data_IF_498702283642
#
_entry.id   IF_498702283642
#
_cell.length_a   1.000
_cell.length_b   1.000
_cell.length_c   1.000
_cell.angle_alpha   90.00
_cell.angle_beta   90.00
_cell.angle_gamma   90.00
#
_symmetry.space_group_name_H-M   'P 1'
#
loop_
_entity.id
_entity.type
_entity.pdbx_description
1 polymer ?
2 polymer ?
3 polymer ?
4 water ?
#
# COMPACT_ATOMS: atom_id res chain seq x y z
N UNK A 1 -15.66 -6.17 -9.19
CA UNK A 1 -15.94 -4.74 -9.20
C UNK A 1 -14.79 -3.93 -9.78
N UNK A 2 -15.09 -2.69 -10.17
CA UNK A 2 -14.06 -1.68 -10.46
C UNK A 2 -14.09 -0.70 -9.29
N UNK A 3 -12.95 -0.49 -8.65
CA UNK A 3 -12.89 0.32 -7.42
C UNK A 3 -12.01 1.51 -7.73
N UNK A 4 -12.58 2.71 -7.59
CA UNK A 4 -11.79 3.93 -7.78
C UNK A 4 -11.11 4.29 -6.45
N UNK A 5 -10.24 5.30 -6.49
CA UNK A 5 -9.36 5.53 -5.35
C UNK A 5 -9.51 6.91 -4.69
N UNK A 6 -10.64 7.57 -4.91
CA UNK A 6 -10.93 8.83 -4.22
C UNK A 6 -11.13 8.60 -2.74
N UNK A 7 -11.54 7.40 -2.35
CA UNK A 7 -11.61 7.03 -0.95
C UNK A 7 -10.73 5.81 -0.77
N UNK A 8 -10.33 5.54 0.48
CA UNK A 8 -9.60 4.30 0.78
C UNK A 8 -10.41 3.08 0.28
N UNK A 9 -9.75 2.12 -0.39
CA UNK A 9 -10.40 0.90 -0.89
C UNK A 9 -10.64 -0.11 0.22
N UNK A 10 -11.54 0.24 1.14
CA UNK A 10 -11.92 -0.62 2.26
C UNK A 10 -13.01 -1.59 1.83
N UNK A 11 -12.85 -2.88 2.13
CA UNK A 11 -13.87 -3.87 1.78
C UNK A 11 -14.16 -4.76 2.98
N UNK A 12 -15.28 -5.49 2.94
CA UNK A 12 -15.58 -6.44 3.99
C UNK A 12 -14.99 -7.78 3.61
N UNK A 13 -14.34 -8.42 4.56
CA UNK A 13 -13.82 -9.77 4.37
C UNK A 13 -14.43 -10.69 5.42
N UNK A 14 -14.48 -11.99 5.13
CA UNK A 14 -14.85 -13.00 6.12
C UNK A 14 -13.64 -13.90 6.35
N UNK A 15 -13.28 -14.07 7.62
CA UNK A 15 -12.09 -14.85 8.01
C UNK A 15 -12.38 -15.46 9.39
N UNK A 16 -12.07 -16.75 9.53
CA UNK A 16 -12.30 -17.49 10.75
C UNK A 16 -13.75 -17.39 11.23
N UNK A 17 -14.63 -17.23 10.25
CA UNK A 17 -16.06 -17.10 10.49
C UNK A 17 -16.55 -15.73 10.87
N UNK A 18 -15.67 -14.73 10.92
CA UNK A 18 -16.01 -13.39 11.39
C UNK A 18 -15.85 -12.36 10.25
N UNK A 19 -16.68 -11.32 10.27
CA UNK A 19 -16.59 -10.23 9.29
C UNK A 19 -15.63 -9.17 9.81
N UNK A 20 -14.80 -8.65 8.91
CA UNK A 20 -13.86 -7.57 9.22
C UNK A 20 -13.79 -6.61 8.03
N UNK A 21 -13.34 -5.39 8.29
CA UNK A 21 -13.01 -4.43 7.24
C UNK A 21 -11.50 -4.44 6.95
N UNK A 22 -11.14 -4.46 5.68
CA UNK A 22 -9.73 -4.44 5.32
C UNK A 22 -9.47 -3.58 4.09
N UNK A 23 -8.25 -3.09 3.98
CA UNK A 23 -7.85 -2.21 2.88
C UNK A 23 -7.18 -3.03 1.79
N UNK A 24 -7.62 -2.88 0.54
CA UNK A 24 -6.96 -3.55 -0.59
C UNK A 24 -5.69 -2.77 -0.89
N UNK A 25 -4.54 -3.40 -0.68
CA UNK A 25 -3.25 -2.69 -0.64
C UNK A 25 -2.25 -3.30 -1.61
N UNK A 26 -2.15 -2.69 -2.78
CA UNK A 26 -1.19 -3.15 -3.80
C UNK A 26 0.27 -2.93 -3.40
N UNK A 27 0.50 -2.06 -2.44
CA UNK A 27 1.84 -1.82 -1.89
C UNK A 27 2.33 -2.81 -0.84
N UNK A 28 1.48 -3.76 -0.47
CA UNK A 28 1.83 -4.78 0.50
C UNK A 28 2.07 -6.13 -0.17
N UNK A 29 3.21 -6.72 0.10
CA UNK A 29 3.49 -8.09 -0.36
C UNK A 29 2.54 -9.08 0.32
N UNK A 30 2.26 -8.81 1.59
CA UNK A 30 1.59 -9.74 2.50
C UNK A 30 0.27 -9.17 3.01
N UNK A 31 -0.56 -10.06 3.53
CA UNK A 31 -1.86 -9.71 4.12
C UNK A 31 -1.60 -9.68 5.63
N UNK A 32 -1.93 -8.55 6.25
CA UNK A 32 -1.62 -8.32 7.66
C UNK A 32 -2.88 -7.80 8.34
N UNK A 33 -3.31 -8.52 9.36
CA UNK A 33 -4.50 -8.16 10.12
C UNK A 33 -4.15 -7.80 11.57
N UNK A 34 -4.98 -6.94 12.14
CA UNK A 34 -4.88 -6.54 13.52
C UNK A 34 -5.06 -7.76 14.41
N UNK A 35 -4.62 -7.65 15.65
CA UNK A 35 -4.65 -8.76 16.59
C UNK A 35 -6.03 -9.40 16.66
N UNK A 36 -6.06 -10.72 16.51
CA UNK A 36 -7.29 -11.50 16.54
C UNK A 36 -6.84 -12.94 16.70
N UNK A 37 -7.75 -13.81 17.11
CA UNK A 37 -7.46 -15.23 17.21
C UNK A 37 -7.77 -15.90 15.87
N UNK A 38 -6.88 -16.76 15.38
CA UNK A 38 -7.18 -17.62 14.24
C UNK A 38 -6.89 -19.05 14.64
N UNK A 39 -7.67 -20.00 14.09
CA UNK A 39 -7.39 -21.41 14.36
C UNK A 39 -6.08 -21.91 13.74
N UNK A 40 -5.43 -22.84 14.42
CA UNK A 40 -4.30 -23.58 13.85
C UNK A 40 -2.96 -23.10 14.35
N UNK A 41 -1.91 -23.68 13.77
CA UNK A 41 -0.54 -23.35 14.18
C UNK A 41 -0.17 -22.01 13.56
N UNK A 42 0.72 -21.30 14.25
CA UNK A 42 1.34 -20.12 13.66
C UNK A 42 2.83 -20.16 13.94
N UNK A 43 3.57 -19.37 13.18
CA UNK A 43 5.02 -19.28 13.31
C UNK A 43 5.32 -17.81 13.55
N UNK A 44 6.27 -17.49 14.45
CA UNK A 44 6.69 -16.08 14.57
C UNK A 44 7.45 -15.61 13.34
N UNK A 45 7.16 -14.40 12.87
CA UNK A 45 7.82 -13.82 11.71
C UNK A 45 7.97 -12.31 11.96
N UNK A 46 8.86 -11.68 11.21
CA UNK A 46 8.97 -10.22 11.23
C UNK A 46 8.74 -9.67 9.84
N UNK A 47 8.00 -8.57 9.76
CA UNK A 47 7.82 -7.88 8.49
C UNK A 47 8.14 -6.39 8.67
N UNK A 48 8.39 -5.72 7.55
CA UNK A 48 8.69 -4.30 7.56
C UNK A 48 7.70 -3.47 6.76
N UNK A 49 7.58 -2.23 7.18
CA UNK A 49 6.80 -1.23 6.45
C UNK A 49 7.51 0.11 6.54
N UNK A 50 6.73 1.16 6.39
CA UNK A 50 7.28 2.47 6.19
C UNK A 50 7.96 2.96 7.46
N UNK A 51 7.46 2.54 8.62
CA UNK A 51 7.99 2.95 9.91
C UNK A 51 9.07 2.07 10.53
N UNK A 52 9.30 0.90 9.95
CA UNK A 52 10.25 -0.07 10.50
C UNK A 52 9.62 -1.46 10.55
N UNK A 53 10.17 -2.31 11.41
CA UNK A 53 9.80 -3.72 11.47
C UNK A 53 8.94 -4.07 12.67
N UNK A 54 8.05 -5.05 12.49
CA UNK A 54 7.20 -5.52 13.58
C UNK A 54 7.26 -7.04 13.63
N UNK A 55 6.87 -7.57 14.79
CA UNK A 55 6.67 -9.00 14.96
C UNK A 55 5.21 -9.35 14.69
N UNK A 56 5.00 -10.43 13.95
CA UNK A 56 3.68 -10.93 13.61
C UNK A 56 3.61 -12.43 13.80
N UNK A 57 2.38 -12.95 13.82
CA UNK A 57 2.13 -14.37 13.80
C UNK A 57 1.75 -14.75 12.38
N UNK A 58 2.43 -15.73 11.81
CA UNK A 58 2.11 -16.21 10.48
C UNK A 58 1.23 -17.45 10.52
N UNK A 59 0.02 -17.31 9.98
CA UNK A 59 -0.90 -18.41 9.75
C UNK A 59 -0.93 -18.79 8.25
N UNK A 60 -0.65 -20.04 7.94
CA UNK A 60 -0.67 -20.50 6.56
C UNK A 60 -2.02 -21.10 6.17
N UNK A 61 -2.29 -21.01 4.87
CA UNK A 61 -3.42 -21.67 4.23
C UNK A 61 -4.75 -21.36 4.92
N UNK A 62 -4.98 -20.07 5.17
CA UNK A 62 -6.22 -19.59 5.78
C UNK A 62 -7.25 -19.15 4.73
N UNK A 63 -8.47 -19.70 4.76
CA UNK A 63 -9.51 -19.21 3.86
C UNK A 63 -9.96 -17.80 4.23
N UNK A 64 -10.03 -16.95 3.19
CA UNK A 64 -10.50 -15.60 3.33
C UNK A 64 -11.41 -15.27 2.16
N UNK A 65 -12.60 -14.75 2.46
CA UNK A 65 -13.51 -14.32 1.42
C UNK A 65 -13.50 -12.80 1.35
N UNK A 66 -13.22 -12.27 0.17
CA UNK A 66 -12.98 -10.83 -0.04
C UNK A 66 -13.98 -10.32 -1.05
N UNK A 67 -14.96 -9.56 -0.59
CA UNK A 67 -16.06 -9.14 -1.46
C UNK A 67 -16.67 -10.29 -2.22
N UNK A 68 -16.84 -11.42 -1.54
CA UNK A 68 -17.46 -12.57 -2.17
C UNK A 68 -16.51 -13.43 -2.97
N UNK A 69 -15.24 -13.05 -3.07
CA UNK A 69 -14.26 -13.84 -3.83
C UNK A 69 -13.39 -14.64 -2.87
N UNK A 70 -13.17 -15.91 -3.18
CA UNK A 70 -12.49 -16.81 -2.26
C UNK A 70 -10.97 -16.81 -2.46
N UNK A 71 -10.25 -16.71 -1.35
CA UNK A 71 -8.80 -16.93 -1.33
C UNK A 71 -8.49 -17.90 -0.22
N UNK A 72 -7.35 -18.57 -0.34
CA UNK A 72 -6.85 -19.38 0.77
C UNK A 72 -5.36 -19.12 0.75
N UNK A 73 -4.84 -18.51 1.81
CA UNK A 73 -3.40 -18.26 1.85
C UNK A 73 -2.90 -17.74 3.17
N UNK A 74 -1.70 -17.17 3.14
CA UNK A 74 -1.00 -16.74 4.34
C UNK A 74 -1.59 -15.43 4.87
N UNK A 75 -1.86 -15.41 6.17
CA UNK A 75 -2.38 -14.24 6.86
C UNK A 75 -1.46 -13.99 8.06
N UNK A 76 -0.95 -12.77 8.16
CA UNK A 76 -0.08 -12.37 9.25
C UNK A 76 -0.94 -11.55 10.19
N UNK A 77 -0.72 -11.74 11.50
CA UNK A 77 -1.49 -11.07 12.54
C UNK A 77 -0.53 -10.35 13.48
N UNK A 78 -0.81 -9.07 13.72
CA UNK A 78 0.07 -8.26 14.52
C UNK A 78 -0.32 -6.80 14.56
N UNK A 79 0.56 -5.95 15.09
CA UNK A 79 0.23 -4.55 15.37
C UNK A 79 0.30 -3.64 14.15
N UNK A 80 -0.47 -3.98 13.13
CA UNK A 80 -0.63 -3.11 11.98
C UNK A 80 -1.67 -2.04 12.29
N UNK A 81 -1.49 -0.81 11.74
CA UNK A 81 -2.52 0.23 11.96
C UNK A 81 -3.89 -0.04 11.37
N UNK A 82 -3.94 -0.85 10.32
CA UNK A 82 -5.19 -1.15 9.62
C UNK A 82 -5.06 -2.54 9.02
N UNK A 83 -6.17 -3.26 8.91
CA UNK A 83 -6.19 -4.55 8.23
C UNK A 83 -5.90 -4.34 6.75
N UNK A 84 -4.92 -5.08 6.22
CA UNK A 84 -4.54 -4.90 4.83
C UNK A 84 -4.58 -6.25 4.09
N UNK A 85 -5.16 -6.23 2.90
CA UNK A 85 -5.10 -7.36 2.00
C UNK A 85 -3.99 -7.03 1.02
N UNK A 86 -2.95 -7.87 1.05
CA UNK A 86 -1.78 -7.66 0.22
C UNK A 86 -1.80 -8.56 -1.00
N UNK A 87 -0.74 -8.46 -1.80
CA UNK A 87 -0.73 -9.10 -3.10
C UNK A 87 -0.89 -10.61 -3.06
N UNK A 88 -0.46 -11.25 -1.98
CA UNK A 88 -0.55 -12.71 -1.90
C UNK A 88 -2.01 -13.17 -2.07
N UNK A 89 -2.96 -12.38 -1.57
CA UNK A 89 -4.38 -12.72 -1.76
C UNK A 89 -5.03 -11.96 -2.89
N UNK A 90 -4.60 -10.72 -3.15
CA UNK A 90 -5.14 -9.95 -4.28
C UNK A 90 -4.98 -10.72 -5.61
N UNK A 91 -3.84 -11.39 -5.76
CA UNK A 91 -3.64 -12.21 -6.96
C UNK A 91 -4.64 -13.35 -7.05
N UNK A 92 -5.02 -13.94 -5.91
CA UNK A 92 -5.95 -15.07 -5.94
C UNK A 92 -7.34 -14.68 -6.41
N UNK A 93 -7.75 -13.44 -6.13
CA UNK A 93 -9.08 -12.99 -6.51
C UNK A 93 -9.09 -12.30 -7.87
N UNK A 94 -7.93 -12.28 -8.53
CA UNK A 94 -7.79 -11.77 -9.89
C UNK A 94 -7.74 -10.25 -9.99
N UNK A 95 -7.26 -9.61 -8.95
CA UNK A 95 -7.20 -8.17 -8.90
C UNK A 95 -6.03 -7.62 -9.78
N UNK A 96 -6.32 -6.59 -10.57
CA UNK A 96 -5.30 -5.86 -11.31
C UNK A 96 -5.50 -4.35 -11.09
N UNK A 97 -4.45 -3.60 -11.38
CA UNK A 97 -4.48 -2.15 -11.49
C UNK A 97 -4.58 -1.78 -12.95
N UNK A 98 -5.41 -0.79 -13.22
CA UNK A 98 -5.71 -0.33 -14.58
C UNK A 98 -5.80 1.18 -14.66
N UNK A 99 -5.13 1.77 -15.64
CA UNK A 99 -5.29 3.20 -15.94
C UNK A 99 -5.05 3.47 -17.43
N UNK B 1 -2.70 1.20 -19.17
CA UNK B 1 -2.28 -0.21 -19.11
C UNK B 1 -2.95 -1.00 -17.99
N UNK B 2 -2.75 -2.32 -18.00
CA UNK B 2 -3.20 -3.19 -16.93
C UNK B 2 -1.96 -3.78 -16.26
N UNK B 3 -1.87 -3.61 -14.94
CA UNK B 3 -0.73 -4.09 -14.17
C UNK B 3 -1.20 -5.25 -13.29
N UNK B 4 -0.68 -6.45 -13.53
CA UNK B 4 -0.93 -7.57 -12.64
C UNK B 4 -0.14 -7.44 -11.32
N UNK B 5 -0.47 -8.28 -10.35
CA UNK B 5 0.07 -8.13 -9.02
C UNK B 5 0.92 -9.33 -8.58
N UNK B 6 1.37 -10.14 -9.55
CA UNK B 6 2.25 -11.24 -9.21
C UNK B 6 3.57 -10.72 -8.65
N UNK B 7 4.00 -9.55 -9.12
CA UNK B 7 5.16 -8.89 -8.56
C UNK B 7 4.76 -7.49 -8.10
N UNK B 8 5.66 -6.84 -7.38
CA UNK B 8 5.41 -5.48 -6.92
C UNK B 8 5.11 -4.61 -8.13
N UNK B 9 4.05 -3.82 -8.07
CA UNK B 9 3.69 -2.96 -9.20
C UNK B 9 4.57 -1.71 -9.28
N UNK B 10 5.77 -1.91 -9.82
CA UNK B 10 6.75 -0.85 -9.95
C UNK B 10 6.64 -0.23 -11.34
N UNK B 11 6.60 1.10 -11.39
CA UNK B 11 6.52 1.79 -12.66
C UNK B 11 7.53 2.93 -12.69
N UNK B 12 7.74 3.51 -13.86
CA UNK B 12 8.65 4.66 -13.97
C UNK B 12 7.85 5.93 -13.79
N UNK B 13 8.39 6.85 -13.00
CA UNK B 13 7.82 8.18 -12.87
C UNK B 13 8.86 9.21 -13.24
N UNK B 14 8.40 10.42 -13.54
CA UNK B 14 9.28 11.58 -13.67
C UNK B 14 8.87 12.66 -12.68
N UNK B 15 9.85 13.11 -11.91
CA UNK B 15 9.62 14.10 -10.87
C UNK B 15 10.88 14.95 -10.69
N UNK B 16 10.68 16.27 -10.66
CA UNK B 16 11.77 17.20 -10.42
C UNK B 16 12.91 17.04 -11.42
N UNK B 17 12.56 16.74 -12.67
CA UNK B 17 13.55 16.45 -13.69
C UNK B 17 14.32 15.14 -13.52
N UNK B 18 13.83 14.21 -12.72
CA UNK B 18 14.46 12.90 -12.59
C UNK B 18 13.50 11.76 -12.96
N UNK B 19 14.03 10.67 -13.53
CA UNK B 19 13.24 9.44 -13.70
C UNK B 19 13.55 8.51 -12.54
N UNK B 20 12.51 7.90 -11.96
CA UNK B 20 12.66 7.02 -10.81
C UNK B 20 11.71 5.85 -10.95
N UNK B 21 11.97 4.79 -10.18
CA UNK B 21 11.05 3.66 -10.07
C UNK B 21 10.18 3.87 -8.83
N UNK B 22 8.88 3.61 -8.94
CA UNK B 22 7.97 3.81 -7.81
C UNK B 22 6.89 2.76 -7.80
N UNK B 23 6.37 2.52 -6.61
CA UNK B 23 5.40 1.47 -6.34
C UNK B 23 4.01 2.07 -6.35
N UNK B 24 3.11 1.52 -7.16
CA UNK B 24 1.73 2.00 -7.18
C UNK B 24 1.04 1.37 -5.97
N UNK B 25 0.61 2.20 -5.01
CA UNK B 25 0.23 1.72 -3.68
C UNK B 25 -1.16 2.23 -3.29
N UNK B 26 -2.17 1.39 -3.53
CA UNK B 26 -3.57 1.73 -3.18
C UNK B 26 -3.80 1.87 -1.67
N UNK B 27 -2.91 1.30 -0.88
CA UNK B 27 -2.96 1.44 0.56
C UNK B 27 -2.37 2.74 1.10
N UNK B 28 -1.77 3.56 0.24
CA UNK B 28 -1.16 4.82 0.68
C UNK B 28 -2.06 6.01 0.37
N UNK B 29 -2.39 6.80 1.39
CA UNK B 29 -3.15 8.06 1.18
C UNK B 29 -2.30 9.08 0.37
N UNK B 30 -1.00 9.07 0.65
CA UNK B 30 -0.07 10.07 0.16
C UNK B 30 1.03 9.42 -0.66
N UNK B 31 1.74 10.27 -1.39
CA UNK B 31 2.87 9.88 -2.22
C UNK B 31 4.15 10.20 -1.43
N UNK B 32 5.03 9.23 -1.27
CA UNK B 32 6.21 9.38 -0.40
C UNK B 32 7.42 8.95 -1.22
N UNK B 33 8.38 9.86 -1.37
CA UNK B 33 9.54 9.58 -2.22
C UNK B 33 10.79 9.51 -1.36
N UNK B 34 11.74 8.67 -1.76
CA UNK B 34 13.01 8.57 -1.03
C UNK B 34 13.78 9.88 -1.16
N UNK B 35 14.61 10.13 -0.16
CA UNK B 35 15.37 11.37 -0.03
C UNK B 35 15.87 11.91 -1.36
N UNK B 36 15.46 13.14 -1.66
CA UNK B 36 15.92 13.86 -2.84
C UNK B 36 15.87 15.35 -2.52
N UNK B 37 16.79 16.12 -3.11
CA UNK B 37 16.89 17.52 -2.76
C UNK B 37 16.09 18.42 -3.71
N UNK B 38 14.77 18.30 -3.63
CA UNK B 38 13.84 19.09 -4.42
C UNK B 38 13.92 20.57 -4.07
N UNK B 39 13.87 21.45 -5.09
CA UNK B 39 13.69 22.85 -4.71
C UNK B 39 12.25 23.14 -4.27
N UNK B 40 12.08 24.22 -3.54
CA UNK B 40 10.74 24.70 -3.18
C UNK B 40 10.54 24.75 -1.68
N UNK B 41 9.47 25.42 -1.28
CA UNK B 41 9.06 25.50 0.12
C UNK B 41 8.48 24.15 0.52
N UNK B 42 8.63 23.81 1.79
CA UNK B 42 8.08 22.57 2.31
C UNK B 42 7.68 22.77 3.76
N UNK B 43 6.88 21.86 4.29
CA UNK B 43 6.59 21.87 5.72
C UNK B 43 6.76 20.48 6.32
N UNK B 44 7.10 20.41 7.61
CA UNK B 44 7.24 19.09 8.23
C UNK B 44 5.92 18.36 8.41
N UNK B 45 6.00 17.04 8.31
CA UNK B 45 4.85 16.16 8.49
C UNK B 45 5.37 14.84 9.06
N UNK B 46 4.50 14.13 9.76
CA UNK B 46 4.75 12.77 10.22
C UNK B 46 3.74 11.84 9.57
N UNK B 47 4.21 10.74 8.99
CA UNK B 47 3.31 9.77 8.37
C UNK B 47 3.61 8.41 8.95
N UNK B 48 2.57 7.60 9.05
CA UNK B 48 2.68 6.30 9.70
C UNK B 48 2.28 5.16 8.80
N UNK B 49 2.70 3.98 9.25
CA UNK B 49 2.31 2.72 8.65
C UNK B 49 2.83 1.61 9.55
N UNK B 50 3.08 0.46 8.96
CA UNK B 50 3.61 -0.65 9.72
C UNK B 50 4.99 -0.24 10.24
N UNK B 51 5.20 -0.43 11.53
CA UNK B 51 6.45 -0.09 12.19
C UNK B 51 6.44 1.24 12.91
N UNK B 52 5.48 2.10 12.61
CA UNK B 52 5.41 3.41 13.25
C UNK B 52 5.45 4.58 12.29
N UNK B 53 6.05 5.67 12.73
CA UNK B 53 6.02 6.92 11.99
C UNK B 53 7.40 7.33 11.53
N UNK B 54 7.43 8.06 10.42
CA UNK B 54 8.63 8.74 9.95
C UNK B 54 8.35 10.21 9.70
N UNK B 55 9.40 11.00 9.83
CA UNK B 55 9.37 12.42 9.55
C UNK B 55 9.60 12.64 8.06
N UNK B 56 8.76 13.44 7.42
CA UNK B 56 8.94 13.78 6.01
C UNK B 56 8.77 15.27 5.76
N UNK B 57 9.17 15.70 4.57
CA UNK B 57 9.04 17.08 4.09
C UNK B 57 7.90 17.09 3.09
N UNK B 58 6.89 17.91 3.32
CA UNK B 58 5.73 17.99 2.43
C UNK B 58 5.92 19.13 1.43
N UNK B 59 5.93 18.77 0.14
CA UNK B 59 6.04 19.76 -0.95
C UNK B 59 4.71 19.75 -1.69
N UNK B 60 4.16 20.91 -2.02
CA UNK B 60 2.86 20.98 -2.67
C UNK B 60 3.03 21.32 -4.16
N UNK B 61 2.02 20.96 -4.95
CA UNK B 61 1.95 21.35 -6.36
C UNK B 61 3.17 20.95 -7.18
N UNK B 62 3.60 19.71 -6.98
CA UNK B 62 4.76 19.18 -7.66
C UNK B 62 4.28 18.35 -8.85
N UNK B 63 4.71 18.72 -10.08
CA UNK B 63 4.37 17.87 -11.24
C UNK B 63 5.03 16.50 -11.16
N UNK B 64 4.27 15.44 -11.44
CA UNK B 64 4.80 14.06 -11.41
C UNK B 64 4.17 13.30 -12.57
N UNK B 65 4.98 12.78 -13.49
CA UNK B 65 4.42 11.96 -14.56
C UNK B 65 4.59 10.47 -14.23
N UNK B 66 3.51 9.70 -14.38
CA UNK B 66 3.49 8.28 -14.03
C UNK B 66 3.14 7.51 -15.30
N UNK B 67 4.10 6.74 -15.80
CA UNK B 67 3.96 6.02 -17.06
C UNK B 67 3.31 6.87 -18.13
N UNK B 68 3.80 8.10 -18.30
CA UNK B 68 3.32 9.00 -19.33
C UNK B 68 2.04 9.75 -19.01
N UNK B 69 1.45 9.51 -17.85
CA UNK B 69 0.22 10.19 -17.43
C UNK B 69 0.60 11.29 -16.45
N UNK B 70 0.27 12.53 -16.79
CA UNK B 70 0.66 13.69 -15.99
C UNK B 70 -0.22 13.82 -14.74
N UNK B 71 0.40 14.25 -13.65
CA UNK B 71 -0.29 14.48 -12.38
C UNK B 71 0.44 15.66 -11.74
N UNK B 72 -0.18 16.25 -10.73
CA UNK B 72 0.44 17.36 -10.02
C UNK B 72 -0.20 17.36 -8.64
N UNK B 73 0.65 17.29 -7.63
CA UNK B 73 0.10 17.33 -6.29
C UNK B 73 1.14 17.32 -5.20
N UNK B 74 0.70 16.92 -4.01
CA UNK B 74 1.58 16.88 -2.86
C UNK B 74 2.50 15.67 -2.88
N UNK B 75 3.79 15.93 -2.70
CA UNK B 75 4.78 14.85 -2.57
C UNK B 75 5.47 14.95 -1.21
N UNK B 76 5.63 13.80 -0.55
CA UNK B 76 6.30 13.76 0.75
C UNK B 76 7.68 13.17 0.51
N UNK B 77 8.70 13.78 1.09
CA UNK B 77 10.09 13.33 0.91
C UNK B 77 10.68 12.99 2.27
N UNK B 78 11.26 11.80 2.34
CA UNK B 78 11.83 11.36 3.60
C UNK B 78 12.43 9.99 3.46
N UNK B 79 12.81 9.41 4.61
CA UNK B 79 13.52 8.12 4.64
C UNK B 79 12.56 6.93 4.53
N UNK B 80 11.78 6.91 3.46
CA UNK B 80 11.07 5.71 3.04
C UNK B 80 12.08 4.80 2.31
N UNK B 81 11.93 3.47 2.45
CA UNK B 81 12.76 2.54 1.68
C UNK B 81 12.40 2.35 0.20
N UNK B 82 11.25 2.86 -0.23
CA UNK B 82 10.83 2.73 -1.62
C UNK B 82 9.97 3.94 -1.96
N UNK B 83 10.02 4.36 -3.22
CA UNK B 83 9.19 5.46 -3.71
C UNK B 83 7.77 4.90 -3.85
N UNK B 84 6.81 5.62 -3.28
CA UNK B 84 5.44 5.13 -3.15
C UNK B 84 4.50 6.13 -3.81
N UNK B 85 3.74 5.69 -4.80
CA UNK B 85 2.69 6.53 -5.39
C UNK B 85 1.37 6.19 -4.70
N UNK B 86 0.83 7.17 -4.00
CA UNK B 86 -0.40 6.99 -3.25
C UNK B 86 -1.61 7.52 -3.98
N UNK B 87 -2.75 7.44 -3.28
CA UNK B 87 -4.05 7.72 -3.88
C UNK B 87 -4.17 9.13 -4.41
N UNK B 88 -3.48 10.07 -3.77
CA UNK B 88 -3.54 11.47 -4.19
C UNK B 88 -3.16 11.67 -5.67
N UNK B 89 -2.22 10.89 -6.19
CA UNK B 89 -1.83 10.93 -7.60
C UNK B 89 -2.46 9.81 -8.44
N UNK B 90 -2.74 8.66 -7.83
CA UNK B 90 -3.37 7.56 -8.58
C UNK B 90 -4.74 7.98 -9.13
N UNK B 91 -5.49 8.75 -8.35
CA UNK B 91 -6.79 9.23 -8.81
C UNK B 91 -6.64 10.13 -10.04
N UNK B 92 -5.56 10.92 -10.08
CA UNK B 92 -5.35 11.88 -11.18
C UNK B 92 -5.03 11.19 -12.50
N UNK B 93 -4.47 9.99 -12.42
CA UNK B 93 -4.22 9.19 -13.63
C UNK B 93 -5.32 8.18 -13.96
N UNK B 94 -6.40 8.20 -13.19
CA UNK B 94 -7.57 7.37 -13.50
C UNK B 94 -7.35 5.90 -13.21
N UNK B 95 -6.52 5.63 -12.19
CA UNK B 95 -6.20 4.27 -11.77
C UNK B 95 -7.35 3.68 -10.96
N UNK B 96 -7.68 2.43 -11.32
CA UNK B 96 -8.68 1.65 -10.62
C UNK B 96 -8.13 0.29 -10.24
N UNK B 97 -8.74 -0.29 -9.22
CA UNK B 97 -8.56 -1.71 -8.91
C UNK B 97 -9.71 -2.47 -9.55
N UNK B 98 -9.42 -3.62 -10.12
CA UNK B 98 -10.44 -4.39 -10.83
C UNK B 98 -10.34 -5.88 -10.59
N UNK B 99 -11.45 -6.50 -10.22
CA UNK B 99 -11.52 -7.96 -10.10
C UNK B 99 -12.95 -8.48 -10.30
N UNK C 3 8.26 -4.81 1.25
CA UNK C 3 7.58 -5.19 2.51
C UNK C 3 6.11 -4.85 2.46
N UNK C 4 5.63 -4.14 3.48
CA UNK C 4 4.21 -3.85 3.60
C UNK C 4 3.94 -2.35 3.74
N UNK C 5 3.79 -1.71 2.58
CA UNK C 5 3.58 -0.27 2.46
C UNK C 5 2.12 0.07 2.23
CA UNK D 1 0.02 1.14 3.97
C UNK D 1 0.72 2.40 4.46
N UNK D 2 0.02 3.53 4.32
CA UNK D 2 0.51 4.78 4.87
C UNK D 2 -0.62 5.81 5.06
N UNK D 3 -0.51 6.53 6.16
CA UNK D 3 -1.54 7.41 6.68
C UNK D 3 -0.88 8.68 7.25
#
# INVERSE_FOLDING_TARGET
PQITLWKRPLVTIRIGGQLKEALLDTGADDTVLEEMNLPGKWKPKMIGGIGGFIKVRQYDQIPVEICGHKAIGTVLVGPTPVNIIGRNLLTQIGCTLNF
PQITLWKRPLVTIRIGGQLKEALLDTGADDTVLEEMNLPGKWKPKMIGGIGGFIKVRQYDQIPVEICGHKAIGTVLVGPTPVNIIGRNLLTQIGCTLNF
RPGNF
LQSRP
#
